data_IF_653639448073
#
_entry.id   IF_653639448073
#
_cell.length_a   1.000
_cell.length_b   1.000
_cell.length_c   1.000
_cell.angle_alpha   90.00
_cell.angle_beta   90.00
_cell.angle_gamma   90.00
#
_symmetry.space_group_name_H-M   'P 1'
#
loop_
_entity.id
_entity.type
_entity.pdbx_description
1 polymer ?
#
# COMPACT_ATOMS: atom_id res chain seq x y z
N UNK A 1 21.37 -16.81 14.43
CA UNK A 1 21.55 -15.56 13.61
C UNK A 1 21.90 -14.45 14.57
N UNK A 2 22.57 -13.78 14.05
CA UNK A 2 22.83 -12.50 15.17
C UNK A 2 21.51 -11.41 15.04
N UNK A 3 20.93 -11.34 16.05
CA UNK A 3 19.55 -10.90 16.41
C UNK A 3 19.89 -9.53 16.40
N UNK A 4 20.72 -8.88 15.48
CA UNK A 4 20.95 -7.09 15.79
C UNK A 4 20.77 -6.33 14.28
N UNK A 5 20.79 -4.93 14.53
CA UNK A 5 20.36 -5.03 13.65
C UNK A 5 21.12 -4.68 12.42
N UNK A 6 20.69 -5.17 10.97
CA UNK A 6 21.84 -4.64 9.74
C UNK A 6 20.91 -3.76 9.19
N UNK A 7 21.78 -2.93 8.83
CA UNK A 7 21.78 -1.44 8.39
C UNK A 7 22.07 -2.23 6.06
N UNK A 8 20.60 -2.20 5.72
CA UNK A 8 20.37 -2.34 4.32
C UNK A 8 20.34 -1.26 3.67
N UNK A 9 20.82 -1.27 2.82
CA UNK A 9 21.07 -0.53 1.21
C UNK A 9 19.76 0.52 1.01
N UNK A 10 18.58 -0.42 1.80
CA UNK A 10 17.11 0.94 1.86
C UNK A 10 17.65 1.71 2.60
N UNK A 11 18.40 2.32 3.13
CA UNK A 11 18.59 3.40 4.03
C UNK A 11 19.04 4.36 3.34
N UNK A 12 20.21 4.48 1.88
CA UNK A 12 20.39 4.89 1.05
C UNK A 12 19.55 5.93 -0.33
N UNK A 13 18.42 4.42 -0.46
CA UNK A 13 16.94 4.58 -1.25
C UNK A 13 16.20 5.86 -0.83
N UNK A 14 15.93 5.50 0.27
CA UNK A 14 15.34 5.72 1.85
C UNK A 14 15.62 7.70 1.75
N UNK A 15 16.77 7.68 2.16
CA UNK A 15 17.78 8.60 2.28
C UNK A 15 17.39 9.89 0.60
N UNK A 16 17.57 8.77 -0.47
CA UNK A 16 17.75 9.73 -1.80
C UNK A 16 16.09 10.34 -2.08
N UNK A 17 14.90 9.23 -1.63
CA UNK A 17 13.68 9.82 -1.96
C UNK A 17 13.17 11.14 -1.04
N UNK A 18 13.67 11.12 0.01
CA UNK A 18 13.76 12.07 1.15
C UNK A 18 14.47 13.25 0.67
N UNK A 19 15.62 12.86 -0.14
CA UNK A 19 16.15 14.42 -0.25
C UNK A 19 15.89 14.90 -1.41
N UNK A 20 14.88 13.71 -2.74
CA UNK A 20 14.75 14.51 -3.66
C UNK A 20 12.90 15.24 -3.08
N UNK A 21 12.21 14.65 -2.05
CA UNK A 21 10.78 15.11 -1.84
C UNK A 21 11.09 16.31 -0.68
N UNK A 22 12.24 16.86 -0.08
CA UNK A 22 12.29 17.89 0.90
C UNK A 22 12.59 19.11 -0.75
N UNK A 23 14.09 19.19 -1.22
CA UNK A 23 14.17 19.58 -2.79
C UNK A 23 12.74 19.78 -3.42
N UNK A 24 11.95 19.21 -3.73
CA UNK A 24 10.50 19.49 -4.06
C UNK A 24 9.46 20.35 -3.23
N UNK A 25 9.71 19.94 -2.56
CA UNK A 25 8.75 20.46 -1.34
C UNK A 25 9.18 21.86 -0.76
N UNK A 26 10.64 22.37 -0.97
CA UNK A 26 11.07 23.36 -0.45
C UNK A 26 10.55 24.47 -1.90
N UNK A 27 10.55 23.77 -2.99
CA UNK A 27 10.09 24.81 -3.95
C UNK A 27 8.49 24.61 -4.36
N UNK A 28 7.80 24.23 -3.84
CA UNK A 28 6.58 23.86 -3.80
C UNK A 28 6.20 24.80 -2.48
N UNK A 29 6.42 25.53 -1.55
CA UNK A 29 5.96 25.72 -0.70
C UNK A 29 6.15 27.48 -0.74
N UNK A 30 7.32 27.56 -1.34
CA UNK A 30 7.48 28.69 -2.03
C UNK A 30 6.60 29.58 -2.77
N UNK A 31 6.15 28.51 -3.77
CA UNK A 31 4.76 29.02 -4.28
C UNK A 31 3.38 28.57 -3.82
N UNK A 32 3.26 28.84 -2.98
CA UNK A 32 2.10 28.07 -2.16
C UNK A 32 1.69 29.44 -0.68
N UNK A 33 0.33 29.61 -0.72
CA UNK A 33 0.15 30.19 -0.31
C UNK A 33 0.35 29.60 1.09
N UNK A 34 0.49 30.72 2.75
CA UNK A 34 1.03 29.94 3.42
C UNK A 34 0.03 28.55 4.46
N UNK A 35 -1.45 28.51 4.21
CA UNK A 35 -2.17 27.27 4.60
C UNK A 35 -2.15 26.18 4.10
N UNK A 36 -1.41 26.54 2.60
CA UNK A 36 -1.34 25.23 1.64
C UNK A 36 -0.01 24.19 1.83
N UNK A 37 0.63 25.86 2.52
CA UNK A 37 2.38 25.30 2.42
C UNK A 37 2.44 24.47 3.67
N UNK A 38 1.97 25.15 4.90
CA UNK A 38 2.03 24.32 5.86
C UNK A 38 1.31 22.35 5.63
N UNK A 39 -0.18 22.24 5.01
CA UNK A 39 -0.68 21.34 4.21
C UNK A 39 0.65 20.39 3.55
N UNK A 40 1.40 20.80 2.69
CA UNK A 40 2.25 20.42 2.24
C UNK A 40 3.46 19.89 3.27
N UNK A 41 3.92 20.74 3.85
CA UNK A 41 4.76 20.52 5.17
C UNK A 41 4.36 19.11 5.84
N UNK A 42 3.01 19.00 6.30
CA UNK A 42 2.73 17.66 7.12
C UNK A 42 2.67 16.73 6.20
N UNK A 43 2.13 16.96 4.73
CA UNK A 43 2.56 15.68 3.73
C UNK A 43 3.45 15.09 3.64
N UNK A 44 4.91 16.18 3.40
CA UNK A 44 6.18 15.80 3.37
C UNK A 44 6.77 15.02 4.73
N UNK A 45 6.52 15.60 6.03
CA UNK A 45 6.71 14.96 7.21
C UNK A 45 6.45 13.07 7.39
N UNK A 46 4.80 13.30 7.20
CA UNK A 46 4.27 11.89 6.79
C UNK A 46 4.96 11.06 6.21
N UNK A 47 5.43 11.16 4.29
CA UNK A 47 6.26 10.58 3.89
C UNK A 47 7.56 10.26 4.22
N UNK A 48 8.25 11.14 4.79
CA UNK A 48 9.54 10.85 5.20
C UNK A 48 9.46 9.24 6.72
N UNK A 49 8.77 9.98 7.65
CA UNK A 49 8.29 9.16 8.49
C UNK A 49 8.42 7.78 8.09
N UNK A 50 7.38 8.15 6.88
CA UNK A 50 7.29 6.43 6.33
C UNK A 50 7.97 5.48 6.11
N UNK A 51 8.89 6.29 5.18
CA UNK A 51 10.26 5.75 4.81
C UNK A 51 11.21 5.26 5.83
N UNK A 52 11.30 6.16 7.00
CA UNK A 52 12.10 6.13 8.18
C UNK A 52 10.95 4.23 9.08
N UNK A 53 10.20 4.50 8.50
CA UNK A 53 9.09 3.52 9.32
C UNK A 53 10.03 1.99 9.13
N UNK A 54 10.02 2.34 7.35
CA UNK A 54 9.66 1.02 6.52
C UNK A 54 11.27 0.64 6.74
N UNK A 55 12.33 1.82 6.52
CA UNK A 55 13.75 1.31 7.02
C UNK A 55 14.15 0.79 8.61
N UNK A 56 13.22 1.06 9.26
CA UNK A 56 13.55 0.81 10.66
C UNK A 56 13.46 -0.63 10.55
N UNK A 57 11.76 -0.93 10.31
CA UNK A 57 10.97 -2.10 10.26
C UNK A 57 12.34 -3.23 9.67
N UNK A 58 12.51 -3.01 8.25
CA UNK A 58 13.71 -3.93 7.42
C UNK A 58 15.11 -3.83 7.80
N UNK A 59 15.51 -3.58 8.97
CA UNK A 59 16.44 -2.89 9.63
C UNK A 59 16.55 -3.57 10.91
N UNK A 60 16.02 -3.84 11.83
CA UNK A 60 15.49 -3.88 12.91
C UNK A 60 15.66 -5.53 13.48
N UNK A 61 15.85 -6.38 14.64
CA UNK A 61 15.70 -7.33 15.03
C UNK A 61 14.72 -8.32 14.68
N UNK A 62 13.55 -7.15 14.30
CA UNK A 62 12.07 -8.22 14.34
C UNK A 62 12.13 -8.99 13.08
N UNK A 63 12.78 -7.67 11.84
CA UNK A 63 13.47 -8.91 10.63
C UNK A 63 13.68 -9.75 10.73
N UNK A 64 14.98 -9.91 11.66
CA UNK A 64 16.07 -11.52 11.67
C UNK A 64 15.25 -12.21 12.19
N UNK A 65 14.14 -11.82 13.42
CA UNK A 65 13.12 -12.83 13.44
C UNK A 65 12.00 -13.70 12.92
N UNK A 66 11.50 -12.51 12.03
CA UNK A 66 10.47 -12.27 10.92
C UNK A 66 10.99 -13.78 10.00
N UNK A 67 12.31 -14.05 9.66
CA UNK A 67 13.21 -15.15 8.85
C UNK A 67 12.47 -16.30 9.32
N UNK A 68 12.25 -16.58 10.85
CA UNK A 68 12.58 -18.19 11.63
C UNK A 68 10.88 -17.76 12.16
N UNK A 69 9.88 -17.21 12.23
CA UNK A 69 8.58 -17.22 12.67
C UNK A 69 7.20 -16.31 11.66
N UNK A 70 6.75 -16.88 11.23
CA UNK A 70 6.16 -16.80 10.45
C UNK A 70 4.65 -15.42 11.05
N UNK A 71 4.50 -15.80 12.22
CA UNK A 71 3.96 -14.63 13.05
C UNK A 71 4.62 -12.66 12.85
N UNK A 72 5.85 -13.01 13.18
CA UNK A 72 6.65 -11.34 12.57
C UNK A 72 6.96 -11.13 11.52
N UNK A 73 6.73 -12.32 10.41
CA UNK A 73 6.94 -12.42 9.21
C UNK A 73 5.44 -11.43 8.29
N UNK A 74 4.20 -11.83 9.11
CA UNK A 74 3.75 -11.29 8.60
C UNK A 74 3.06 -10.03 9.46
N UNK A 75 3.02 -9.63 10.43
CA UNK A 75 3.42 -8.31 10.72
C UNK A 75 3.97 -7.17 9.91
N UNK A 76 5.12 -7.67 9.54
CA UNK A 76 6.23 -6.48 8.85
C UNK A 76 5.41 -6.44 7.49
N UNK A 77 5.06 -7.57 6.96
CA UNK A 77 4.05 -7.75 5.64
C UNK A 77 2.82 -6.80 5.50
N UNK A 78 2.29 -6.72 6.76
CA UNK A 78 0.58 -5.80 7.07
C UNK A 78 1.23 -4.38 7.12
N UNK A 79 2.36 -4.48 7.69
CA UNK A 79 3.05 -2.41 7.73
C UNK A 79 2.75 -2.26 6.47
N UNK A 80 3.65 -3.12 5.61
CA UNK A 80 4.17 -3.12 4.06
C UNK A 80 3.26 -2.78 2.95
N UNK A 81 2.44 -3.56 3.14
CA UNK A 81 1.19 -3.53 2.38
C UNK A 81 0.08 -2.73 3.15
N UNK A 82 -0.62 -2.11 3.47
CA UNK A 82 -1.93 -1.82 3.79
C UNK A 82 -1.65 -0.37 4.68
N UNK A 83 -0.19 -0.49 5.53
CA UNK A 83 -0.14 1.00 6.47
C UNK A 83 0.59 1.75 5.75
N UNK A 84 1.91 1.45 5.69
CA UNK A 84 3.04 2.79 4.04
C UNK A 84 2.10 2.94 3.17
N UNK A 85 1.42 1.77 2.54
CA UNK A 85 0.49 2.68 1.19
C UNK A 85 -0.14 3.84 1.18
N UNK A 86 -0.92 3.69 2.77
CA UNK A 86 -1.90 4.61 2.95
C UNK A 86 -1.34 6.01 3.12
N UNK A 87 -0.15 5.90 3.68
CA UNK A 87 0.15 7.52 4.06
C UNK A 87 1.62 8.31 2.71
N UNK A 88 1.58 6.95 1.92
CA UNK A 88 2.12 7.38 0.67
C UNK A 88 1.27 7.93 0.03
N UNK A 89 -0.05 7.63 -0.50
CA UNK A 89 -1.22 7.70 -1.00
C UNK A 89 -1.45 9.12 -0.88
N UNK A 90 -1.65 9.23 0.57
CA UNK A 90 -1.89 10.55 1.16
C UNK A 90 -1.16 11.77 1.33
N UNK A 91 -0.12 11.60 1.18
CA UNK A 91 1.43 12.59 1.41
C UNK A 91 1.50 12.81 -0.19
N UNK A 92 1.13 12.07 -1.44
CA UNK A 92 1.03 12.77 -2.47
C UNK A 92 2.92 12.85 -3.46
N UNK A 93 3.98 12.10 -2.68
CA UNK A 93 4.93 12.44 -2.58
C UNK A 93 5.16 12.59 -4.42
N UNK A 94 4.71 12.23 -5.30
CA UNK A 94 4.85 12.74 -7.33
C UNK A 94 4.47 14.08 -7.15
N UNK A 95 4.09 14.92 -6.61
CA UNK A 95 4.00 16.47 -6.39
C UNK A 95 5.47 16.94 -6.21
N UNK A 96 5.76 17.22 -4.89
CA UNK A 96 7.15 17.37 -4.73
C UNK A 96 8.06 17.02 -5.39
N UNK A 97 8.10 15.60 -5.75
CA UNK A 97 9.09 15.11 -6.80
C UNK A 97 9.04 15.27 -8.09
N UNK A 98 7.85 15.86 -8.79
CA UNK A 98 7.52 16.59 -9.93
C UNK A 98 8.51 18.54 -9.97
N UNK A 99 8.48 19.04 -8.56
CA UNK A 99 8.68 19.68 -7.79
C UNK A 99 10.30 20.52 -7.91
N UNK A 100 10.66 18.85 -7.81
CA UNK A 100 12.38 18.64 -7.90
C UNK A 100 13.27 19.22 -8.87
N UNK A 101 12.61 18.09 -10.40
CA UNK A 101 12.85 18.57 -11.10
C UNK A 101 13.14 20.18 -11.48
N UNK A 102 14.26 20.93 -12.37
CA UNK A 102 14.37 22.51 -13.02
C UNK A 102 13.39 22.45 -14.05
N UNK A 103 13.09 23.86 -13.76
CA UNK A 103 11.42 24.35 -14.70
C UNK A 103 11.40 23.73 -15.88
N UNK A 104 12.81 23.57 -16.87
CA UNK A 104 12.63 23.16 -18.26
C UNK A 104 12.72 21.38 -18.22
N UNK A 105 13.23 20.76 -17.96
CA UNK A 105 12.92 19.27 -17.68
C UNK A 105 11.62 19.01 -17.13
N UNK A 106 10.82 19.82 -16.01
CA UNK A 106 9.98 19.84 -15.77
C UNK A 106 8.59 19.97 -16.70
N UNK A 107 8.77 21.66 -17.48
CA UNK A 107 8.03 21.76 -18.80
C UNK A 107 7.77 20.66 -20.01
N UNK A 108 8.73 20.13 -20.00
CA UNK A 108 9.36 19.54 -20.86
C UNK A 108 8.53 17.96 -20.61
N UNK A 109 8.36 16.98 -19.55
CA UNK A 109 7.63 16.24 -19.11
C UNK A 109 6.32 16.26 -19.61
N UNK A 110 5.88 17.55 -18.70
CA UNK A 110 4.79 18.04 -19.06
C UNK A 110 3.81 17.89 -19.80
N UNK A 111 4.23 18.90 -20.76
CA UNK A 111 4.63 19.00 -22.14
C UNK A 111 4.13 17.75 -23.24
N UNK A 112 5.01 17.09 -22.83
CA UNK A 112 5.12 15.91 -23.80
C UNK A 112 3.77 14.89 -23.17
N UNK A 113 3.71 14.68 -21.98
CA UNK A 113 2.52 13.74 -21.81
C UNK A 113 1.18 14.37 -21.72
N UNK A 114 0.85 16.21 -21.60
CA UNK A 114 -0.40 16.28 -21.97
C UNK A 114 -0.42 16.92 -23.67
N UNK A 115 0.20 16.91 -24.11
CA UNK A 115 0.17 17.26 -25.89
C UNK A 115 0.43 15.82 -26.41
N UNK A 116 0.35 14.47 -25.96
CA UNK A 116 -0.04 13.22 -26.36
C UNK A 116 1.43 13.27 -27.44
N UNK A 117 2.68 13.57 -27.26
CA UNK A 117 3.64 13.05 -28.05
C UNK A 117 4.16 12.00 -27.13
N UNK A 118 3.47 11.12 -26.36
CA UNK A 118 4.38 10.13 -25.75
C UNK A 118 3.60 8.69 -26.53
N UNK A 119 4.60 8.08 -27.23
CA UNK A 119 4.00 6.43 -27.55
C UNK A 119 2.93 5.80 -27.65
N UNK A 120 1.93 4.95 -28.50
CA UNK A 120 0.63 4.34 -27.92
C UNK A 120 1.34 3.52 -27.05
N UNK A 121 2.37 2.75 -26.63
CA UNK A 121 2.70 1.97 -25.51
C UNK A 121 2.95 2.86 -24.29
N UNK A 122 3.69 4.39 -24.25
CA UNK A 122 3.54 4.68 -23.30
C UNK A 122 2.28 5.08 -22.48
N UNK A 123 1.57 5.51 -23.71
CA UNK A 123 -0.10 5.66 -23.01
C UNK A 123 -1.49 4.41 -22.80
N UNK A 124 -0.58 3.40 -23.28
CA UNK A 124 -1.28 1.89 -22.73
C UNK A 124 -0.77 1.70 -21.66
N UNK A 125 0.51 1.73 -21.01
CA UNK A 125 1.23 1.56 -19.66
C UNK A 125 0.00 1.97 -18.57
N UNK A 126 0.47 3.46 -19.09
CA UNK A 126 0.02 4.87 -17.96
C UNK A 126 -1.30 4.18 -17.68
N UNK A 127 -2.20 3.97 -19.02
CA UNK A 127 -3.47 3.56 -18.79
C UNK A 127 -4.13 2.55 -17.91
N UNK A 128 -3.15 1.12 -18.16
CA UNK A 128 -3.42 0.19 -17.29
C UNK A 128 -2.81 0.47 -15.75
N UNK A 129 -1.41 0.90 -15.64
CA UNK A 129 -1.41 1.20 -14.39
C UNK A 129 -2.00 2.63 -13.48
N UNK A 130 -3.05 3.02 -14.43
CA UNK A 130 -3.79 4.22 -13.75
C UNK A 130 -5.41 3.29 -13.26
N UNK A 131 -5.46 2.12 -14.23
CA UNK A 131 -6.93 1.05 -13.93
C UNK A 131 -7.03 0.83 -12.42
N UNK A 132 -8.18 1.27 -11.55
CA UNK A 132 -8.42 0.82 -10.15
C UNK A 132 -8.58 -0.90 -10.61
N UNK A 133 -8.98 -1.45 -11.87
CA UNK A 133 -9.33 -2.80 -11.68
C UNK A 133 -7.73 -3.40 -11.44
N UNK A 134 -6.89 -2.86 -12.38
CA UNK A 134 -5.54 -3.54 -12.48
C UNK A 134 -4.90 -2.95 -11.14
N UNK A 135 -5.14 -2.27 -10.11
CA UNK A 135 -5.05 -2.46 -8.51
C UNK A 135 -5.21 -3.32 -7.69
N UNK A 136 -6.36 -3.36 -7.98
CA UNK A 136 -6.92 -4.40 -7.15
C UNK A 136 -6.86 -6.03 -7.51
N UNK A 137 -6.56 -6.23 -8.47
CA UNK A 137 -5.66 -7.38 -9.03
C UNK A 137 -4.43 -7.61 -8.62
N UNK A 138 -3.55 -6.37 -8.89
CA UNK A 138 -2.05 -6.56 -8.33
C UNK A 138 -2.39 -6.58 -7.18
N UNK A 139 -3.22 -6.56 -6.31
CA UNK A 139 -2.85 -6.91 -4.67
C UNK A 139 -3.55 -7.96 -3.99
N UNK A 140 -4.65 -7.98 -4.37
CA UNK A 140 -5.10 -9.27 -4.26
C UNK A 140 -3.93 -10.58 -4.71
N UNK A 141 -3.39 -10.47 -6.18
CA UNK A 141 -2.85 -11.70 -6.93
C UNK A 141 -1.53 -11.69 -6.01
N UNK A 142 -1.09 -10.07 -5.73
CA UNK A 142 0.60 -10.55 -4.96
C UNK A 142 0.11 -11.20 -3.49
N UNK A 143 -0.84 -10.86 -2.88
CA UNK A 143 -1.25 -11.46 -1.39
C UNK A 143 -1.37 -13.01 -1.75
N UNK A 144 -1.80 -13.51 -2.51
CA UNK A 144 -2.36 -14.30 -2.81
C UNK A 144 -0.82 -15.07 -3.32
N UNK A 145 -0.09 -14.68 -4.15
CA UNK A 145 1.39 -15.20 -4.84
C UNK A 145 2.61 -15.38 -4.12
N UNK A 146 2.40 -14.31 -2.98
CA UNK A 146 3.19 -14.49 -1.91
C UNK A 146 2.86 -15.53 -0.87
N UNK A 147 2.01 -16.16 -0.14
CA UNK A 147 1.58 -16.95 0.47
C UNK A 147 1.28 -18.48 -0.15
N UNK A 148 1.33 -18.46 -1.77
CA UNK A 148 1.98 -20.02 -2.23
C UNK A 148 3.00 -20.58 -1.81
N UNK A 149 2.89 -21.51 -1.06
CA UNK A 149 4.60 -22.44 0.05
C UNK A 149 5.78 -22.60 -1.43
N UNK A 150 5.64 -22.52 -2.69
CA UNK A 150 6.56 -23.01 -3.23
C UNK A 150 7.38 -21.90 -3.51
N UNK A 151 6.16 -20.57 -3.40
CA UNK A 151 6.94 -19.15 -3.64
C UNK A 151 7.75 -18.53 -2.90
N UNK A 152 6.67 -19.40 -1.51
CA UNK A 152 7.18 -18.05 -0.10
C UNK A 152 8.37 -19.28 0.26
N UNK A 153 8.72 -20.04 0.21
CA UNK A 153 9.76 -20.95 0.35
C UNK A 153 11.17 -20.51 -0.47
N UNK A 154 10.66 -20.44 -2.07
CA UNK A 154 11.77 -20.04 -2.72
C UNK A 154 12.33 -18.20 -2.32
N UNK A 155 11.32 -17.64 -1.68
CA UNK A 155 11.71 -16.08 -1.50
C UNK A 155 12.14 -16.38 0.13
N UNK A 156 12.31 -16.85 1.15
CA UNK A 156 12.85 -16.96 2.42
C UNK A 156 14.38 -17.55 1.78
N UNK A 157 14.51 -18.68 0.99
CA UNK A 157 16.15 -19.24 0.71
C UNK A 157 16.48 -18.50 -0.07
N UNK A 158 16.12 -17.19 -0.39
CA UNK A 158 16.96 -16.17 -1.18
C UNK A 158 16.57 -14.78 -0.77
N UNK A 159 17.59 -13.88 0.43
CA UNK A 159 17.32 -12.73 0.57
C UNK A 159 17.25 -11.97 -0.01
N UNK A 160 17.88 -11.67 -0.43
CA UNK A 160 17.50 -10.84 -1.93
C UNK A 160 16.14 -10.88 -2.46
N UNK A 161 15.69 -11.82 -2.78
CA UNK A 161 14.54 -11.97 -2.91
C UNK A 161 13.18 -11.44 -2.22
N UNK A 162 13.15 -12.35 -0.93
CA UNK A 162 12.75 -11.14 0.21
C UNK A 162 13.02 -9.71 0.14
N UNK A 163 13.87 -9.46 0.38
CA UNK A 163 14.06 -8.21 0.29
C UNK A 163 13.92 -6.88 -0.68
N UNK A 164 14.09 -7.95 -1.77
CA UNK A 164 13.83 -6.67 -3.19
C UNK A 164 12.78 -7.00 -4.05
N UNK A 165 12.33 -8.30 -3.81
CA UNK A 165 10.95 -8.25 -5.13
C UNK A 165 9.47 -8.47 -3.61
N UNK A 166 9.75 -8.85 -2.42
CA UNK A 166 8.57 -9.32 -1.64
C UNK A 166 8.04 -8.08 -1.29
N UNK A 167 9.07 -7.08 -0.38
CA UNK A 167 8.46 -5.98 0.15
C UNK A 167 8.70 -4.97 -0.38
N UNK A 168 9.26 -4.33 -1.68
CA UNK A 168 8.86 -3.77 -2.77
C UNK A 168 7.67 -3.96 -3.30
N UNK A 169 7.06 -5.28 -3.63
CA UNK A 169 6.43 -5.35 -4.22
C UNK A 169 4.96 -5.27 -3.67
N UNK A 170 5.03 -5.66 -2.54
CA UNK A 170 3.65 -5.40 -1.24
C UNK A 170 3.70 -3.89 -1.40
N UNK A 171 4.23 -3.06 -1.04
CA UNK A 171 4.65 -1.39 -1.19
C UNK A 171 3.72 -0.73 -1.93
N UNK A 172 4.33 -1.43 -3.51
CA UNK A 172 3.61 -1.20 -4.78
C UNK A 172 2.38 -1.75 -4.99
N UNK A 173 1.91 -3.04 -4.51
CA UNK A 173 0.70 -2.94 -4.65
C UNK A 173 -0.25 -2.54 -3.56
N UNK A 174 0.06 -2.01 -2.69
CA UNK A 174 -0.44 -1.03 -1.76
C UNK A 174 -0.92 0.34 -1.74
N UNK A 175 0.11 0.72 -2.62
CA UNK A 175 -0.10 2.00 -3.60
C UNK A 175 -0.88 1.94 -4.12
N UNK A 176 -1.25 1.19 -5.22
CA UNK A 176 -1.99 0.72 -6.39
C UNK A 176 -3.61 0.33 -5.86
N UNK A 177 -3.57 -0.38 -4.82
CA UNK A 177 -4.98 -0.47 -4.51
C UNK A 177 -5.79 0.85 -3.51
N UNK A 178 -5.01 1.54 -2.61
CA UNK A 178 -5.14 2.66 -1.76
C UNK A 178 -5.19 3.49 -2.78
N UNK A 179 -5.34 3.78 -3.90
CA UNK A 179 -5.52 4.92 -4.95
C UNK A 179 -6.95 4.70 -5.14
N UNK A 180 -7.35 3.53 -5.07
CA UNK A 180 -8.99 3.17 -5.95
C UNK A 180 -9.51 3.90 -4.56
N UNK A 181 -9.37 3.67 -3.22
CA UNK A 181 -10.23 4.41 -2.37
C UNK A 181 -9.95 5.43 -1.72
N UNK A 182 -8.18 5.85 -1.44
CA UNK A 182 -8.10 7.18 -0.69
C UNK A 182 -7.72 8.26 -1.89
N UNK A 183 -7.62 9.49 -1.57
CA UNK A 183 -7.58 10.77 -2.55
C UNK A 183 -6.01 10.80 -2.72
N UNK A 184 -5.45 10.86 -3.94
CA UNK A 184 -3.70 11.56 -4.09
C UNK A 184 -3.67 13.15 -4.45
N UNK A 185 -3.58 13.96 -3.26
CA UNK A 185 -3.37 14.96 -4.04
C UNK A 185 -3.13 15.63 -5.41
N UNK A 186 -3.47 16.06 -6.07
CA UNK A 186 -4.67 17.02 -6.28
C UNK A 186 -6.27 16.56 -6.47
N UNK A 187 -6.23 14.78 -7.12
CA UNK A 187 -6.77 14.11 -7.54
C UNK A 187 -7.92 13.34 -6.47
N UNK A 188 -8.82 13.11 -6.80
CA UNK A 188 -10.02 12.37 -6.19
C UNK A 188 -9.23 10.56 -6.18
N UNK A 189 -10.39 9.96 -5.55
CA UNK A 189 -10.02 8.69 -5.42
C UNK A 189 -10.17 8.28 -7.06
N UNK A 190 -9.30 6.64 -7.48
CA UNK A 190 -9.84 6.15 -8.70
C UNK A 190 -10.91 5.58 -8.86
N UNK A 191 -11.21 4.58 -7.79
CA UNK A 191 -12.72 4.08 -7.87
C UNK A 191 -13.88 5.05 -7.81
N UNK A 192 -15.19 4.12 -7.92
CA UNK A 192 -16.37 4.99 -8.39
C UNK A 192 -16.76 4.41 -6.67
N UNK A 193 -17.56 4.97 -6.00
CA UNK A 193 -17.94 4.35 -4.74
C UNK A 193 -18.37 2.59 -4.37
N UNK A 194 -18.86 1.99 -5.39
CA UNK A 194 -19.48 0.89 -5.88
C UNK A 194 -18.07 -0.04 -5.84
N UNK A 195 -17.23 0.71 -7.12
CA UNK A 195 -15.81 -0.08 -6.84
C UNK A 195 -14.65 -0.30 -5.66
N UNK A 196 -15.04 0.90 -4.60
CA UNK A 196 -14.31 1.31 -3.79
C UNK A 196 -14.84 0.24 -2.03
N UNK A 197 -15.90 0.40 -2.43
CA UNK A 197 -16.72 -1.04 -1.35
C UNK A 197 -16.61 -2.45 -1.98
N UNK A 198 -16.25 -2.75 -3.33
CA UNK A 198 -15.97 -4.21 -3.98
C UNK A 198 -14.72 -4.00 -3.71
N UNK A 199 -13.94 -3.21 -3.71
CA UNK A 199 -12.46 -3.86 -3.90
C UNK A 199 -12.06 -4.29 -2.17
N UNK A 200 -12.98 -3.07 -1.27
CA UNK A 200 -12.30 -3.86 0.22
C UNK A 200 -13.10 -5.07 0.89
N UNK A 201 -14.16 -5.20 0.10
CA UNK A 201 -15.33 -6.48 0.20
C UNK A 201 -14.15 -7.50 -1.05
N UNK A 202 -13.66 -7.58 -1.80
CA UNK A 202 -12.89 -8.50 -2.61
C UNK A 202 -11.63 -8.81 -1.68
N UNK A 203 -11.16 -7.68 -1.28
CA UNK A 203 -9.67 -7.74 -0.05
C UNK A 203 -10.02 -8.29 1.10
N UNK A 204 -10.83 -8.17 1.77
CA UNK A 204 -11.06 -8.75 2.98
C UNK A 204 -11.55 -10.19 2.46
N UNK A 205 -12.28 -10.91 1.55
CA UNK A 205 -12.50 -12.00 1.55
C UNK A 205 -11.05 -12.91 0.80
N UNK A 206 -10.28 -12.34 0.03
CA UNK A 206 -9.35 -12.63 -0.53
C UNK A 206 -8.31 -12.86 1.21
N UNK A 207 -8.41 -11.95 1.64
CA UNK A 207 -7.57 -12.69 3.11
C UNK A 207 -7.61 -13.51 4.00
N UNK A 208 -9.41 -13.17 4.45
CA UNK A 208 -10.00 -14.67 4.87
C UNK A 208 -9.52 -15.85 4.38
N UNK A 209 -9.74 -15.91 3.18
CA UNK A 209 -9.58 -17.15 2.27
C UNK A 209 -8.28 -17.75 2.84
N UNK A 210 -7.18 -16.60 2.62
CA UNK A 210 -5.86 -17.16 2.94
C UNK A 210 -5.47 -17.71 4.30
N UNK A 211 -6.09 -16.92 5.28
CA UNK A 211 -6.02 -16.53 6.61
C UNK A 211 -6.29 -18.20 6.80
N UNK A 212 -7.96 -18.68 6.45
CA UNK A 212 -8.30 -19.93 6.74
C UNK A 212 -7.42 -21.05 6.30
N UNK A 213 -6.90 -20.83 4.40
CA UNK A 213 -6.06 -22.34 4.49
C UNK A 213 -4.73 -22.41 5.19
N UNK A 214 -4.36 -21.46 5.73
CA UNK A 214 -2.78 -21.23 6.44
C UNK A 214 -3.58 -22.04 7.77
N UNK A 215 -4.36 -21.37 8.70
CA UNK A 215 -4.77 -22.19 9.94
C UNK A 215 -5.69 -23.28 10.14
N UNK A 216 -6.61 -23.39 9.37
CA UNK A 216 -7.62 -24.26 9.51
C UNK A 216 -7.59 -25.04 8.93
N UNK A 217 -7.05 -25.14 7.30
CA UNK A 217 -7.36 -26.51 6.42
C UNK A 217 -5.84 -27.27 6.30
N UNK A 218 -4.84 -26.23 7.08
CA UNK A 218 -3.46 -27.05 6.94
C UNK A 218 -3.38 -27.97 8.22
N UNK A 219 -3.18 -29.30 7.88
CA UNK A 219 -2.62 -30.40 8.65
C UNK A 219 -1.19 -30.02 9.19
N UNK A 220 -0.24 -29.42 8.65
CA UNK A 220 1.05 -29.62 8.45
C UNK A 220 1.72 -28.34 8.19
N UNK A 221 2.71 -27.60 9.28
CA UNK A 221 3.14 -26.38 8.44
C UNK A 221 3.64 -25.74 6.83
N UNK A 222 3.20 -25.19 6.28
CA UNK A 222 3.81 -25.21 4.76
C UNK A 222 4.89 -24.54 4.33
N UNK A 223 5.78 -23.64 5.45
CA UNK A 223 6.67 -23.41 5.19
C UNK A 223 8.30 -24.11 6.01
N UNK A 224 8.84 -24.51 4.71
CA UNK A 224 10.14 -25.62 5.33
C UNK A 224 11.16 -24.53 6.30
N UNK A 225 11.35 -23.27 6.24
CA UNK A 225 12.43 -22.44 6.79
C UNK A 225 11.89 -22.83 8.15
N UNK A 226 10.37 -22.27 8.12
CA UNK A 226 10.00 -22.34 9.85
C UNK A 226 10.19 -23.73 10.52
N UNK A 227 10.02 -24.57 9.51
CA UNK A 227 9.83 -26.15 10.22
C UNK A 227 11.59 -26.59 10.48
N UNK A 228 11.92 -26.24 9.38
CA UNK A 228 13.56 -26.61 9.66
C UNK A 228 13.98 -25.87 11.26
N UNK A 229 13.95 -24.28 11.35
CA UNK A 229 13.83 -23.78 12.37
C UNK A 229 13.47 -24.22 13.89
N UNK A 230 12.02 -24.07 13.72
CA UNK A 230 11.44 -24.59 15.08
C UNK A 230 10.70 -25.55 15.25
N UNK A 231 10.99 -26.85 14.49
CA UNK A 231 10.59 -28.17 14.13
C UNK A 231 8.79 -28.05 13.70
N UNK A 232 8.56 -29.31 13.79
CA UNK A 232 7.24 -29.23 12.50
C UNK A 232 6.12 -28.74 13.49
N UNK A 233 5.84 -29.02 14.86
CA UNK A 233 4.70 -28.44 15.67
C UNK A 233 4.93 -27.49 15.80
N UNK A 234 5.68 -26.47 16.52
CA UNK A 234 5.91 -25.56 16.37
C UNK A 234 5.91 -24.00 15.67
N UNK A 235 6.08 -24.80 14.49
CA UNK A 235 6.43 -24.02 13.11
C UNK A 235 4.75 -24.01 12.80
N UNK A 236 3.78 -25.18 12.68
CA UNK A 236 2.39 -25.19 12.33
C UNK A 236 1.70 -24.39 13.32
N UNK A 237 1.91 -24.27 14.60
CA UNK A 237 1.47 -23.85 15.36
C UNK A 237 1.77 -21.92 15.25
N UNK A 238 2.74 -21.35 14.97
CA UNK A 238 3.49 -20.32 14.56
C UNK A 238 2.61 -19.77 13.20
N UNK A 239 2.32 -20.33 12.00
CA UNK A 239 1.71 -20.48 11.24
C UNK A 239 0.23 -20.38 11.40
N UNK A 240 -0.53 -20.92 12.23
CA UNK A 240 -1.91 -20.41 12.55
C UNK A 240 -1.90 -19.30 13.18
N UNK A 241 -0.90 -18.88 14.24
CA UNK A 241 -0.88 -17.41 14.95
C UNK A 241 -0.68 -16.49 13.53
N UNK A 242 0.16 -16.74 12.83
CA UNK A 242 0.10 -15.51 11.75
C UNK A 242 -0.79 -15.29 10.89
N UNK A 243 -1.46 -16.60 10.43
CA UNK A 243 -2.85 -16.61 9.93
C UNK A 243 -3.96 -15.95 10.66
N UNK A 244 -4.11 -15.99 12.03
CA UNK A 244 -5.04 -15.17 12.65
C UNK A 244 -4.55 -13.66 13.05
N UNK A 245 -3.29 -13.51 12.84
CA UNK A 245 -3.13 -11.69 12.67
C UNK A 245 -3.20 -11.69 11.73
N UNK A 246 -2.64 -11.74 10.24
CA UNK A 246 -3.27 -11.82 8.85
C UNK A 246 -5.06 -11.37 9.16
N UNK A 247 -6.26 -12.42 9.53
CA UNK A 247 -7.20 -11.97 9.68
C UNK A 247 -7.60 -10.92 10.35
N UNK A 248 -7.37 -10.71 11.94
CA UNK A 248 -7.67 -9.59 12.29
C UNK A 248 -7.15 -8.52 11.82
N UNK A 249 -5.84 -8.16 11.25
CA UNK A 249 -5.39 -6.98 10.91
C UNK A 249 -6.53 -6.72 9.58
N UNK A 250 -7.25 -7.51 9.02
CA UNK A 250 -8.13 -7.45 7.97
C UNK A 250 -9.11 -6.33 8.71
N UNK A 251 -9.81 -6.50 9.45
CA UNK A 251 -10.53 -5.46 10.55
C UNK A 251 -10.22 -3.88 10.08
N UNK A 252 -9.38 -3.92 10.92
CA UNK A 252 -8.50 -2.46 11.28
C UNK A 252 -8.18 -1.60 10.14
N UNK A 253 -7.99 -2.50 9.06
CA UNK A 253 -8.23 -1.35 7.99
C UNK A 253 -9.28 -1.41 7.21
N UNK A 254 -9.69 -2.19 7.10
CA UNK A 254 -11.57 -2.28 6.50
C UNK A 254 -12.58 -1.72 7.01
N UNK A 255 -12.67 -1.69 8.41
CA UNK A 255 -13.41 -0.89 8.62
C UNK A 255 -13.57 0.55 8.84
N UNK A 256 -12.42 1.07 8.90
CA UNK A 256 -12.29 2.78 8.27
C UNK A 256 -12.48 2.76 7.06
N UNK A 257 -11.58 2.01 6.20
CA UNK A 257 -11.81 1.92 4.91
C UNK A 257 -13.12 2.36 4.37
N UNK A 258 -14.31 1.47 4.96
CA UNK A 258 -15.62 1.32 4.60
C UNK A 258 -16.40 2.88 5.34
N UNK A 259 -15.87 2.93 6.67
CA UNK A 259 -16.14 3.94 7.45
C UNK A 259 -16.34 4.91 6.32
N UNK A 260 -14.77 5.48 5.92
CA UNK A 260 -14.33 7.16 5.13
C UNK A 260 -14.97 7.16 3.72
N UNK A 261 -15.45 5.67 3.12
CA UNK A 261 -16.06 5.38 2.13
C UNK A 261 -17.65 6.08 1.92
N UNK A 262 -18.43 5.65 3.10
CA UNK A 262 -19.38 5.98 3.69
C UNK A 262 -19.45 7.19 4.08
N UNK A 263 -18.92 7.48 4.74
CA UNK A 263 -18.82 9.17 5.25
C UNK A 263 -18.68 10.33 3.65
N UNK A 264 -17.96 9.93 2.74
CA UNK A 264 -17.70 10.49 1.38
C UNK A 264 -18.78 10.53 1.11
N UNK A 265 -19.83 9.59 1.25
CA UNK A 265 -21.20 9.01 0.17
C UNK A 265 -22.32 10.05 0.58
N UNK A 266 -22.30 10.07 1.73
CA UNK A 266 -23.47 11.19 2.66
C UNK A 266 -23.34 12.59 2.67
N UNK A 267 -21.51 12.73 2.56
CA UNK A 267 -21.59 13.91 2.45
C UNK A 267 -21.39 14.59 1.00
N UNK A 268 -21.43 13.85 0.11
CA UNK A 268 -21.54 14.32 -1.31
C UNK A 268 -23.35 14.18 -1.82
N UNK A 269 -23.77 13.60 -0.71
CA UNK A 269 -25.36 13.59 -0.86
C UNK A 269 -26.26 14.27 -0.19
N UNK A 270 -26.00 15.42 0.48
CA UNK A 270 -26.15 16.54 1.38
C UNK A 270 -26.75 16.41 2.59
N UNK A 271 -26.43 14.77 2.81
CA UNK A 271 -26.26 14.39 4.57
C UNK A 271 -26.91 12.32 4.32
N UNK A 272 -27.14 12.10 5.65
CA UNK A 272 -27.28 10.84 5.52
C UNK A 272 -28.61 10.42 4.86
N UNK A 273 -29.90 11.41 5.09
CA UNK A 273 -31.26 11.23 5.37
C UNK A 273 -31.41 11.46 3.70
N UNK A 274 -30.75 12.32 3.07
CA UNK A 274 -30.59 12.66 1.69
C UNK A 274 -30.00 11.41 0.54
N UNK A 275 -28.91 11.03 1.49
CA UNK A 275 -28.07 9.83 0.67
C UNK A 275 -29.49 8.55 1.01
N UNK A 276 -29.75 8.24 1.68
CA UNK A 276 -30.96 7.34 2.18
C UNK A 276 -31.80 7.19 0.88
N UNK A 277 -32.98 8.74 1.11
CA UNK A 277 -34.13 8.74 0.05
C UNK A 277 -33.67 8.88 -1.26
N UNK A 278 -32.60 9.00 -1.45
CA UNK A 278 -31.85 8.50 -3.20
C UNK A 278 -31.80 7.64 -3.47
N UNK A 279 -31.36 7.14 -2.00
CA UNK A 279 -30.65 4.62 -2.76
C UNK A 279 -32.14 4.38 -3.06
N UNK A 280 -33.42 4.76 -2.25
CA UNK A 280 -34.78 4.59 -2.42
C UNK A 280 -35.22 4.93 -3.70
N UNK A 281 -34.68 6.11 -4.31
CA UNK A 281 -35.15 6.34 -5.54
C UNK A 281 -36.46 7.33 -5.41
N UNK A 282 -36.22 7.69 -4.28
CA UNK A 282 -37.57 8.93 -3.95
C UNK A 282 -36.97 10.51 -3.85
N UNK A 283 -35.52 10.58 -4.48
CA UNK A 283 -35.21 11.84 -4.94
C UNK A 283 -34.99 12.27 -6.00
N UNK A 284 -34.87 12.94 -6.80
CA UNK A 284 -34.10 13.00 -7.87
C UNK A 284 -32.71 13.48 -8.08
N UNK A 285 -31.85 12.63 -8.62
CA UNK A 285 -30.29 13.00 -8.63
C UNK A 285 -29.86 14.33 -8.97
N UNK A 286 -28.50 14.55 -7.68
CA UNK A 286 -27.97 16.29 -8.10
C UNK A 286 -27.50 15.87 -9.08
N UNK A 287 -27.94 17.28 -10.26
CA UNK A 287 -27.20 17.27 -11.38
C UNK A 287 -25.88 17.81 -10.79
N UNK A 288 -24.98 17.92 -11.72
CA UNK A 288 -23.01 17.83 -10.94
C UNK A 288 -22.92 19.06 -11.57
#
# INVERSE_FOLDING_TARGET
MESGWNFTPLWFLAGALILIEELGLARLMTRSAPERAKAWRRRGTAYDLSLVVLCVLSSSPLEGYSMDHLTAHMIIHIVEMFYIPVVLVLAAPWMPALFALPVGPRRRLLSTWQLGRTSALTRGVARVWSSPVFGLLVFNGLMVLWHLPRIFNWAMWHPWAHNWLMGPSFVIAGYLFWRVILPSHPYGPRGSTRLQLLAIAITAFTMLVVAMALAIFSHAAWYTMNVEMLGAGPALHDQQLGAAILWICGDFWAVPAVVLVVMRLIKEHGGAEAAFERSLGRLEPVEP
#
